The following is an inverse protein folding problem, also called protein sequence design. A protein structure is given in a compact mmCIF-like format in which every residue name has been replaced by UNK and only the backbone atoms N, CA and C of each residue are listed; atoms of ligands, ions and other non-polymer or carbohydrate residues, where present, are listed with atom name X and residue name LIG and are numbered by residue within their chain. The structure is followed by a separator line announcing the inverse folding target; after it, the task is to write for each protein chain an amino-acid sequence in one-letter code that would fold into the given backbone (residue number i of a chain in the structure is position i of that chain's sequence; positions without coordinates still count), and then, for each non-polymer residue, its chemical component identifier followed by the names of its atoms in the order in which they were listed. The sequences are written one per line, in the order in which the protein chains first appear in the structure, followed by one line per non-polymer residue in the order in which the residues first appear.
data_IF_574460087483
#
_entry.id   IF_574460087483
#
_cell.length_a   1.000
_cell.length_b   1.000
_cell.length_c   1.000
_cell.angle_alpha   90.00
_cell.angle_beta   90.00
_cell.angle_gamma   90.00
#
_symmetry.space_group_name_H-M   'P 1'
#
loop_
_entity.id
_entity.type
_entity.pdbx_description
1 polymer ?
#
# COMPACT_ATOMS: atom_id res chain seq x y z
N UNK A 1 18.76 -20.15 26.15
CA UNK A 1 19.23 -18.50 25.33
C UNK A 1 20.09 -18.40 24.98
N UNK A 2 20.14 -18.45 23.68
CA UNK A 2 21.14 -17.51 22.63
C UNK A 2 21.34 -16.01 23.50
N UNK A 3 22.34 -15.58 24.13
CA UNK A 3 22.68 -14.05 24.15
C UNK A 3 22.43 -13.45 23.18
N UNK A 4 21.60 -12.09 22.35
CA UNK A 4 21.98 -11.59 21.53
C UNK A 4 23.42 -11.23 20.99
N UNK A 5 24.09 -11.91 20.47
CA UNK A 5 25.81 -11.17 20.24
C UNK A 5 25.29 -10.04 19.61
N UNK A 6 26.51 -9.05 19.93
CA UNK A 6 26.66 -7.83 19.45
C UNK A 6 26.87 -7.41 17.89
N UNK A 7 26.04 -6.89 16.76
CA UNK A 7 26.35 -6.81 15.40
C UNK A 7 27.55 -6.46 15.25
N UNK A 8 28.39 -7.15 14.70
CA UNK A 8 30.25 -6.71 14.05
C UNK A 8 30.00 -5.09 13.69
N UNK A 9 30.80 -4.64 13.55
CA UNK A 9 31.26 -3.28 12.92
C UNK A 9 30.77 -3.62 11.07
N UNK A 10 31.49 -4.53 10.98
CA UNK A 10 31.48 -5.13 9.64
C UNK A 10 29.43 -5.42 9.29
N UNK A 11 28.88 -6.00 10.31
CA UNK A 11 27.20 -5.78 9.72
C UNK A 11 26.38 -4.93 9.85
N UNK A 12 27.41 -4.00 10.96
CA UNK A 12 26.43 -2.44 10.41
C UNK A 12 26.69 -1.68 9.47
N UNK A 13 27.99 -1.47 8.97
CA UNK A 13 28.38 -0.90 7.54
C UNK A 13 27.74 -1.66 6.45
N UNK A 14 27.50 -3.55 6.45
CA UNK A 14 26.86 -3.53 5.71
C UNK A 14 25.15 -3.07 5.55
N UNK A 15 24.67 -3.02 6.60
CA UNK A 15 22.95 -2.66 7.45
C UNK A 15 23.32 -1.37 6.47
N UNK A 16 24.56 -0.11 7.01
CA UNK A 16 24.38 1.03 6.20
C UNK A 16 24.10 1.54 5.05
N UNK A 17 24.84 0.44 4.19
CA UNK A 17 24.97 0.62 2.67
C UNK A 17 23.87 -0.11 1.99
N UNK A 18 23.04 -0.92 2.83
CA UNK A 18 21.58 -1.18 2.50
C UNK A 18 20.90 -0.45 2.32
N UNK A 19 20.71 0.35 3.87
CA UNK A 19 19.95 1.62 4.46
C UNK A 19 20.13 2.71 3.04
N UNK A 20 21.23 3.15 2.80
CA UNK A 20 21.40 4.36 1.42
C UNK A 20 21.02 3.81 0.84
N UNK A 21 21.09 2.37 -0.04
CA UNK A 21 20.37 2.20 -1.40
C UNK A 21 18.55 1.72 -0.94
N UNK A 22 18.32 1.74 -0.15
CA UNK A 22 17.00 1.32 0.26
C UNK A 22 16.62 3.43 0.21
N UNK A 23 17.43 3.99 0.77
CA UNK A 23 16.80 5.24 0.83
C UNK A 23 17.00 6.08 -0.89
N UNK A 24 17.81 5.24 -1.74
CA UNK A 24 18.10 6.31 -2.85
C UNK A 24 16.88 5.50 -3.71
N UNK A 25 16.58 4.37 -3.63
CA UNK A 25 15.16 4.02 -4.15
C UNK A 25 13.88 4.67 -3.81
N UNK A 26 13.63 4.90 -2.65
CA UNK A 26 12.66 6.08 -2.23
C UNK A 26 12.61 7.02 -1.93
N UNK A 27 13.29 8.17 -1.82
CA UNK A 27 13.20 9.26 -2.08
C UNK A 27 13.67 9.92 -3.26
N UNK A 28 13.97 8.79 -4.33
CA UNK A 28 13.91 8.89 -5.31
C UNK A 28 12.13 9.00 -6.23
N UNK A 29 11.19 9.59 -6.58
CA UNK A 29 10.24 9.45 -7.24
C UNK A 29 9.02 10.19 -6.24
N UNK A 30 9.44 10.39 -4.93
CA UNK A 30 8.46 10.78 -4.17
C UNK A 30 7.97 12.23 -3.92
N UNK A 31 9.04 12.97 -4.76
CA UNK A 31 8.12 14.31 -4.89
C UNK A 31 7.61 13.68 -6.42
N UNK A 32 7.12 12.81 -7.04
CA UNK A 32 6.16 13.27 -8.53
C UNK A 32 5.09 13.05 -7.88
N UNK A 33 4.65 13.96 -9.15
CA UNK A 33 2.96 14.93 -8.96
C UNK A 33 2.89 16.25 -7.68
N UNK A 34 4.15 16.15 -7.26
CA UNK A 34 3.59 17.69 -5.73
C UNK A 34 3.52 18.73 -6.51
N UNK A 35 2.85 19.15 -5.63
CA UNK A 35 2.00 19.31 -4.59
C UNK A 35 1.00 18.58 -4.83
N UNK A 36 0.47 17.43 -5.06
CA UNK A 36 -0.53 16.85 -5.43
C UNK A 36 -0.72 15.20 -5.43
N UNK A 37 -1.49 14.88 -4.27
CA UNK A 37 -1.69 12.86 -3.97
C UNK A 37 -1.65 12.57 -5.66
N UNK A 38 -0.45 12.58 -6.33
CA UNK A 38 -0.73 11.69 -7.67
C UNK A 38 -0.65 10.81 -7.35
N UNK A 39 0.56 9.98 -6.33
CA UNK A 39 1.32 8.76 -6.46
C UNK A 39 -0.38 7.88 -6.20
N UNK A 40 -1.22 7.86 -4.88
CA UNK A 40 -2.39 6.99 -4.64
C UNK A 40 -3.35 8.22 -3.95
N UNK A 41 -4.09 7.52 -4.44
CA UNK A 41 -5.98 8.23 -3.69
C UNK A 41 -6.21 8.14 -2.71
N UNK A 42 -5.31 7.25 -2.13
CA UNK A 42 -6.00 7.37 -0.29
C UNK A 42 -4.99 8.48 -0.01
N UNK A 43 -3.88 8.79 -0.30
CA UNK A 43 -3.56 10.02 0.25
C UNK A 43 -4.29 11.28 0.41
N UNK A 44 -5.16 11.45 -0.45
CA UNK A 44 -6.18 12.75 -0.62
C UNK A 44 -7.04 12.10 0.56
N UNK A 45 -7.40 11.09 1.73
CA UNK A 45 -8.17 11.10 2.13
C UNK A 45 -7.51 11.43 4.11
N UNK A 46 -6.36 10.80 3.98
CA UNK A 46 -4.84 10.31 4.93
C UNK A 46 -4.35 11.78 5.51
N UNK A 47 -3.70 12.20 4.38
CA UNK A 47 -2.99 13.63 5.14
C UNK A 47 -3.84 14.42 4.94
N UNK A 48 -5.06 15.31 4.87
CA UNK A 48 -5.68 16.34 5.27
C UNK A 48 -6.12 16.21 6.50
N UNK A 49 -6.48 15.01 7.18
CA UNK A 49 -7.13 14.17 8.21
C UNK A 49 -5.69 14.41 9.15
N UNK A 50 -4.53 14.40 8.71
CA UNK A 50 -3.81 14.06 9.30
C UNK A 50 -3.21 16.01 9.82
N UNK A 51 -3.38 16.98 8.91
CA UNK A 51 -3.14 17.99 9.03
C UNK A 51 -4.44 18.71 9.87
N UNK A 52 -5.84 18.16 9.74
CA UNK A 52 -6.45 18.47 10.67
C UNK A 52 -6.47 18.03 11.78
N UNK A 53 -5.77 16.97 12.52
CA UNK A 53 -5.33 16.90 14.00
C UNK A 53 -4.41 17.77 14.58
N UNK A 54 -3.71 18.48 13.71
CA UNK A 54 -2.63 19.28 14.49
C UNK A 54 -3.42 20.87 14.03
N UNK A 55 -4.14 21.26 13.23
CA UNK A 55 -4.48 22.57 13.20
C UNK A 55 -6.25 23.02 13.77
N UNK A 56 -6.26 22.14 14.73
CA UNK A 56 -7.72 22.39 15.76
C UNK A 56 -9.14 21.70 15.10
N UNK A 57 -8.75 20.15 14.30
CA UNK A 57 -9.68 19.68 13.38
C UNK A 57 -10.24 18.40 15.08
N UNK A 58 -9.47 18.88 15.89
CA UNK A 58 -9.41 17.88 17.05
C UNK A 58 -8.75 16.64 16.67
N UNK A 59 -9.00 15.34 17.47
CA UNK A 59 -7.97 13.86 17.19
C UNK A 59 -9.16 13.32 16.75
N UNK A 60 -10.44 13.40 16.83
CA UNK A 60 -11.46 12.33 16.03
C UNK A 60 -11.36 12.44 14.49
N UNK A 61 -10.93 11.64 13.69
CA UNK A 61 -10.73 11.69 12.19
C UNK A 61 -12.32 11.37 11.90
N UNK A 62 -13.05 11.29 12.32
CA UNK A 62 -14.67 11.47 11.86
C UNK A 62 -14.91 10.19 10.83
N UNK A 63 -14.25 9.46 10.25
CA UNK A 63 -14.03 8.28 9.07
C UNK A 63 -12.92 7.08 9.73
N UNK A 64 -13.75 6.11 9.83
CA UNK A 64 -13.36 4.67 10.09
C UNK A 64 -12.37 3.60 9.37
N UNK A 65 -12.53 3.82 7.93
CA UNK A 65 -11.90 2.60 6.86
C UNK A 65 -10.13 2.71 7.49
N UNK A 66 -9.83 3.34 8.25
CA UNK A 66 -8.23 2.94 8.88
C UNK A 66 -8.12 3.43 10.29
N UNK A 67 -7.55 2.54 11.03
CA UNK A 67 -7.44 3.40 12.76
C UNK A 67 -5.92 4.79 12.36
N UNK A 68 -5.94 5.02 13.64
CA UNK A 68 -5.65 6.51 13.83
C UNK A 68 -4.07 6.73 13.34
N UNK A 69 -3.22 5.83 13.85
CA UNK A 69 -1.73 5.66 13.79
C UNK A 69 -1.33 6.28 13.05
N UNK A 70 -1.68 6.03 11.51
CA UNK A 70 -0.70 7.29 10.52
C UNK A 70 -1.31 8.57 10.68
N UNK A 71 -2.41 9.15 11.26
CA UNK A 71 -2.54 10.48 11.31
C UNK A 71 -1.73 10.93 12.16
N UNK A 72 -1.82 10.09 13.37
CA UNK A 72 -0.89 10.85 14.66
C UNK A 72 0.68 10.50 13.89
N UNK A 73 1.19 9.44 13.42
CA UNK A 73 2.84 9.22 12.46
C UNK A 73 2.54 11.08 11.59
N UNK A 74 2.14 11.49 10.65
CA UNK A 74 1.75 12.16 10.15
C UNK A 74 1.85 13.95 10.52
N UNK A 75 0.64 13.88 11.60
CA UNK A 75 0.47 15.13 12.27
C UNK A 75 1.66 15.46 12.54
N UNK A 76 2.77 15.72 13.04
CA UNK A 76 3.82 16.62 13.61
C UNK A 76 4.59 16.97 12.24
N UNK A 77 4.57 16.22 10.97
CA UNK A 77 4.87 16.57 9.76
C UNK A 77 4.31 17.91 9.00
N UNK A 78 2.87 17.87 9.45
CA UNK A 78 1.99 19.28 8.52
C UNK A 78 2.08 20.50 9.54
N UNK A 79 2.63 20.44 10.69
CA UNK A 79 2.74 21.46 11.87
C UNK A 79 3.22 23.13 11.07
N UNK A 80 3.86 22.74 9.98
CA UNK A 80 4.67 24.00 9.74
C UNK A 80 3.77 24.13 8.10
N UNK A 81 2.83 23.82 7.90
CA UNK A 81 1.99 24.21 6.78
C UNK A 81 0.27 24.49 6.51
N UNK A 82 0.17 25.92 5.82
CA UNK A 82 -1.31 26.11 6.26
C UNK A 82 -2.47 25.63 5.50
N UNK A 83 -1.71 24.54 4.33
CA UNK A 83 -2.46 23.22 3.89
C UNK A 83 -2.07 22.26 3.91
N UNK A 84 -2.67 21.20 3.85
CA UNK A 84 -2.19 19.63 3.68
C UNK A 84 -0.72 19.90 2.52
N UNK A 85 0.35 19.24 3.22
CA UNK A 85 1.62 19.02 2.72
C UNK A 85 2.00 17.27 2.38
N UNK A 86 1.37 17.13 0.97
CA UNK A 86 1.93 15.87 0.67
C UNK A 86 3.16 15.80 0.43
N UNK A 87 4.34 16.55 0.52
CA UNK A 87 5.32 16.21 0.29
C UNK A 87 6.01 16.34 1.98
N UNK A 88 5.71 16.57 3.12
CA UNK A 88 5.82 16.12 4.45
C UNK A 88 5.73 14.93 4.85
N UNK A 89 4.21 14.77 4.42
CA UNK A 89 3.73 13.16 5.02
C UNK A 89 4.45 11.97 4.13
N UNK A 90 4.93 11.98 2.56
CA UNK A 90 5.69 11.61 2.15
C UNK A 90 7.28 11.35 2.78
N UNK A 91 7.73 12.05 3.02
CA UNK A 91 9.02 12.16 4.34
C UNK A 91 8.60 11.20 5.29
N UNK A 92 7.77 11.39 6.13
CA UNK A 92 7.73 10.17 6.54
C UNK A 92 7.23 8.92 6.61
N UNK A 93 6.72 8.75 5.44
CA UNK A 93 6.42 7.28 4.95
C UNK A 93 7.59 6.81 4.63
N UNK A 94 8.50 7.36 3.58
CA UNK A 94 10.23 6.69 2.93
C UNK A 94 10.76 6.62 4.97
N UNK A 95 10.46 7.74 5.85
CA UNK A 95 11.40 6.59 6.91
C UNK A 95 10.75 5.63 7.81
N UNK A 96 9.54 5.47 7.76
CA UNK A 96 8.62 4.35 8.00
C UNK A 96 9.16 3.36 7.45
N UNK A 97 9.27 3.21 5.87
CA UNK A 97 10.07 2.32 5.06
C UNK A 97 10.98 1.74 5.50
N UNK A 98 12.22 2.92 5.48
CA UNK A 98 13.72 2.42 6.05
C UNK A 98 13.72 2.06 7.21
N UNK A 99 12.85 1.94 8.10
CA UNK A 99 12.44 1.28 9.67
C UNK A 99 12.13 0.00 9.20
N UNK A 100 11.25 -0.23 8.16
CA UNK A 100 10.85 -1.51 7.81
C UNK A 100 11.67 -2.37 7.67
N UNK A 101 12.96 -1.67 6.57
CA UNK A 101 14.11 -2.29 6.21
C UNK A 101 14.92 -2.71 7.61
N UNK A 102 15.00 -1.82 8.48
CA UNK A 102 15.69 -1.89 9.67
C UNK A 102 15.39 -3.22 10.68
N UNK A 103 13.91 -3.18 10.57
CA UNK A 103 13.22 -4.28 11.27
C UNK A 103 13.15 -5.81 10.13
N UNK A 104 13.55 -6.06 9.41
CA UNK A 104 13.32 -6.95 8.32
C UNK A 104 14.41 -7.98 8.99
N UNK A 105 15.69 -6.54 8.91
CA UNK A 105 17.46 -7.32 9.37
C UNK A 105 17.17 -7.88 10.99
N UNK A 106 16.34 -6.87 11.62
CA UNK A 106 16.31 -7.08 13.00
C UNK A 106 15.22 -9.08 13.11
N UNK A 107 14.59 -9.34 12.76
CA UNK A 107 13.68 -9.83 12.23
C UNK A 107 14.65 -11.50 11.57
N UNK A 108 15.11 -11.39 10.94
CA UNK A 108 16.16 -12.29 9.90
C UNK A 108 17.46 -12.76 11.24
N UNK A 109 18.09 -11.73 11.40
CA UNK A 109 18.69 -12.02 12.55
C UNK A 109 18.37 -12.80 13.87
N UNK A 110 17.16 -12.21 14.66
CA UNK A 110 16.84 -12.62 15.21
C UNK A 110 16.39 -14.07 15.53
N UNK A 111 15.19 -14.80 14.15
CA UNK A 111 15.00 -16.59 13.81
C UNK A 111 16.31 -16.78 13.61
N UNK A 112 17.34 -16.83 12.59
CA UNK A 112 18.24 -17.18 12.05
C UNK A 112 19.49 -16.76 11.99
N UNK A 113 20.10 -15.74 12.63
CA UNK A 113 21.17 -15.13 12.04
C UNK A 113 21.73 -13.95 11.37
N UNK A 114 22.72 -13.72 11.42
CA UNK A 114 23.36 -12.80 10.17
C UNK A 114 22.99 -12.34 8.78
N UNK A 115 23.14 -13.74 8.20
CA UNK A 115 22.74 -14.05 6.69
C UNK A 115 21.35 -13.90 6.61
N UNK A 116 20.25 -14.36 7.25
CA UNK A 116 19.10 -14.12 7.60
C UNK A 116 18.39 -12.80 7.54
N UNK A 117 18.95 -12.14 8.46
CA UNK A 117 19.35 -10.61 8.75
C UNK A 117 19.80 -9.55 7.30
N UNK A 118 20.61 -9.94 6.60
CA UNK A 118 21.11 -8.97 5.58
C UNK A 118 19.96 -9.61 4.40
N UNK A 119 19.49 -10.61 4.23
CA UNK A 119 18.74 -11.06 3.26
C UNK A 119 17.64 -10.33 3.17
N UNK A 120 16.99 -10.57 4.63
CA UNK A 120 15.83 -9.42 4.84
C UNK A 120 15.34 -8.47 5.05
N UNK A 121 16.87 -7.73 4.83
CA UNK A 121 17.34 -5.93 4.95
C UNK A 121 17.14 -6.24 3.20
N UNK A 122 17.95 -6.45 2.62
CA UNK A 122 17.98 -6.71 1.13
C UNK A 122 16.72 -6.95 -0.13
N UNK A 123 16.07 -7.69 0.41
CA UNK A 123 14.98 -8.65 0.01
C UNK A 123 13.55 -7.49 0.30
N UNK A 124 14.03 -6.37 1.40
CA UNK A 124 12.51 -5.65 1.43
C UNK A 124 13.43 -4.53 1.26
N UNK A 125 14.43 -4.40 0.80
CA UNK A 125 15.28 -2.73 -0.04
C UNK A 125 14.83 -3.45 -1.49
N UNK A 126 15.00 -4.21 -2.26
CA UNK A 126 14.46 -3.90 -3.71
C UNK A 126 12.96 -4.71 -3.89
N UNK A 127 12.11 -4.83 -3.25
CA UNK A 127 10.83 -5.40 -3.01
C UNK A 127 9.98 -4.23 -3.85
N UNK A 128 9.41 -4.28 -5.02
CA UNK A 128 9.09 -3.26 -5.83
C UNK A 128 7.68 -3.06 -5.06
N UNK A 129 7.40 -3.84 -4.69
CA UNK A 129 5.54 -2.98 -3.65
C UNK A 129 6.53 -2.31 -2.65
N UNK A 130 7.08 -2.65 -1.76
CA UNK A 130 7.58 -2.02 -0.69
C UNK A 130 8.63 -1.00 -0.56
N UNK A 131 9.19 -0.66 -1.94
CA UNK A 131 9.40 0.26 -2.54
C UNK A 131 8.82 1.53 -3.10
N UNK A 132 7.62 1.35 -3.71
CA UNK A 132 6.58 1.97 -4.32
C UNK A 132 5.59 2.49 -2.96
N UNK A 133 5.40 1.45 -2.06
CA UNK A 133 4.49 2.11 -1.10
C UNK A 133 4.84 3.09 -0.12
N UNK A 134 6.49 2.78 0.62
CA UNK A 134 7.45 3.92 0.94
C UNK A 134 7.78 4.90 0.90
N UNK A 135 7.18 5.24 -0.91
CA UNK A 135 6.60 6.62 -1.90
C UNK A 135 5.41 7.44 -0.92
N UNK A 136 4.43 6.76 -0.48
CA UNK A 136 2.81 7.38 -0.39
C UNK A 136 2.69 7.21 1.17
N UNK A 137 1.96 8.33 1.57
CA UNK A 137 1.40 8.60 2.86
C UNK A 137 -0.13 7.88 3.25
N UNK A 138 0.23 6.12 2.92
CA UNK A 138 -0.47 5.66 3.31
C UNK A 138 -0.46 4.53 4.35
N UNK A 139 -1.29 3.79 4.86
CA UNK A 139 -1.30 2.98 6.35
C UNK A 139 -0.18 1.94 6.09
N UNK A 140 -0.09 1.14 4.47
CA UNK A 140 0.04 -0.35 4.43
C UNK A 140 1.86 -0.62 5.07
N UNK A 141 2.46 0.41 4.72
CA UNK A 141 4.04 0.64 5.00
C UNK A 141 4.22 0.09 6.66
N UNK A 142 3.87 1.46 7.11
CA UNK A 142 3.54 0.93 8.84
C UNK A 142 2.69 -0.06 9.09
N UNK A 143 1.77 -0.45 8.89
CA UNK A 143 1.38 -2.23 9.20
C UNK A 143 2.78 -3.09 8.81
N UNK A 144 3.24 -3.24 7.87
CA UNK A 144 4.27 -4.02 7.75
C UNK A 144 5.33 -3.93 8.64
N UNK A 145 5.37 -2.85 9.08
CA UNK A 145 6.69 -2.20 10.12
C UNK A 145 6.30 -3.14 11.63
N UNK A 146 5.00 -2.56 11.61
CA UNK A 146 4.57 -3.01 12.83
C UNK A 146 4.37 -4.50 13.12
N UNK A 147 4.07 -5.15 12.51
CA UNK A 147 3.99 -6.64 11.66
C UNK A 147 5.25 -7.11 11.89
N UNK A 148 6.11 -6.69 11.09
CA UNK A 148 7.75 -7.17 11.08
C UNK A 148 8.41 -7.10 12.58
N UNK A 149 8.33 -5.85 13.03
CA UNK A 149 8.45 -5.70 14.33
C UNK A 149 8.08 -6.32 15.27
N UNK A 150 7.13 -6.74 15.60
CA UNK A 150 6.30 -7.69 16.39
C UNK A 150 6.79 -8.85 16.26
N UNK A 151 7.03 -9.69 15.24
CA UNK A 151 7.34 -10.89 14.60
C UNK A 151 8.97 -10.98 15.06
N UNK A 152 9.75 -9.88 15.12
CA UNK A 152 11.08 -9.98 15.69
C UNK A 152 11.05 -9.86 17.25
N UNK A 153 10.41 -9.25 17.87
CA UNK A 153 9.82 -9.63 19.55
C UNK A 153 9.84 -10.48 19.46
N UNK A 154 8.84 -11.43 19.55
CA UNK A 154 8.29 -12.73 19.30
C UNK A 154 9.05 -14.11 19.23
N UNK A 155 10.10 -13.91 18.21
CA UNK A 155 11.36 -14.35 17.77
C UNK A 155 12.32 -14.40 19.27
N UNK A 156 12.46 -13.02 19.32
CA UNK A 156 13.36 -12.49 20.96
C UNK A 156 12.98 -13.27 21.84
N UNK A 157 12.00 -13.42 22.22
CA UNK A 157 11.15 -13.90 23.65
C UNK A 157 10.53 -12.50 24.31
N UNK A 158 10.19 -11.61 23.85
CA UNK A 158 9.98 -10.69 24.47
C UNK A 158 8.37 -10.23 23.85
N UNK A 159 7.58 -10.58 24.70
CA UNK A 159 6.29 -11.52 24.85
C UNK A 159 5.40 -10.16 24.85
N UNK A 160 5.41 -9.01 25.67
CA UNK A 160 4.94 -8.18 26.09
C UNK A 160 4.93 -6.72 25.61
N UNK A 161 6.50 -6.39 24.67
CA UNK A 161 6.68 -5.74 23.80
C UNK A 161 6.01 -6.15 22.71
N UNK A 162 6.15 -7.40 22.28
CA UNK A 162 5.66 -7.92 21.31
C UNK A 162 3.73 -7.39 21.10
N UNK A 163 3.13 -7.68 22.17
CA UNK A 163 1.77 -7.11 22.48
C UNK A 163 1.63 -5.74 22.53
N UNK A 164 2.28 -5.08 22.93
CA UNK A 164 2.59 -3.52 22.39
C UNK A 164 2.55 -3.01 21.69
N UNK A 165 3.45 -3.73 20.29
CA UNK A 165 3.90 -3.63 18.67
C UNK A 165 2.48 -3.88 18.23
N UNK A 166 1.57 -5.20 18.38
CA UNK A 166 1.00 -5.79 17.79
C UNK A 166 -0.47 -5.34 17.55
N UNK A 167 -0.87 -4.09 18.83
CA UNK A 167 -1.80 -2.77 19.04
C UNK A 167 -1.30 -2.03 17.94
N UNK A 168 -0.14 -1.56 18.01
CA UNK A 168 -0.01 -0.11 16.90
C UNK A 168 0.27 -1.15 15.90
N UNK A 169 0.26 -1.90 15.55
CA UNK A 169 0.16 -2.45 14.13
C UNK A 169 -1.03 -2.97 13.75
N UNK A 170 -2.08 -2.95 14.42
CA UNK A 170 -3.74 -3.38 14.32
C UNK A 170 -4.39 -1.51 14.05
N UNK A 171 -3.36 -0.71 15.02
CA UNK A 171 -4.06 0.83 14.92
C UNK A 171 -3.13 1.30 13.94
N UNK A 172 -2.16 0.92 13.02
CA UNK A 172 -1.88 1.17 11.65
C UNK A 172 -3.00 0.95 10.58
N UNK A 173 -3.68 -0.64 10.34
CA UNK A 173 -5.03 -0.90 10.01
C UNK A 173 -4.80 -2.41 10.31
N UNK A 174 -6.70 -2.38 10.24
CA UNK A 174 -7.25 -3.48 11.02
C UNK A 174 -6.72 -5.11 11.07
N UNK A 175 -5.86 -5.42 9.62
CA UNK A 175 -5.24 -6.83 9.64
C UNK A 175 -4.52 -6.63 10.44
N UNK A 176 -3.67 -5.79 10.86
CA UNK A 176 -2.88 -6.10 12.08
C UNK A 176 -2.54 -7.21 13.38
N UNK A 177 -4.74 -6.55 13.92
CA UNK A 177 -5.09 -7.21 14.75
C UNK A 177 -4.52 -9.27 14.80
N UNK A 178 -4.81 -9.74 13.36
CA UNK A 178 -3.74 -11.16 13.02
C UNK A 178 -3.06 -11.52 13.44
N UNK A 179 -1.91 -10.92 14.55
CA UNK A 179 -1.27 -11.08 15.16
C UNK A 179 -1.28 -11.16 16.66
N UNK A 180 -2.10 -11.36 17.24
CA UNK A 180 -2.89 -12.26 17.99
C UNK A 180 -2.78 -14.16 17.83
N UNK A 181 -2.56 -14.16 16.79
CA UNK A 181 -2.28 -15.83 16.73
C UNK A 181 -0.20 -15.82 16.62
N UNK A 182 0.30 -15.53 15.82
CA UNK A 182 1.62 -15.69 16.34
C UNK A 182 2.09 -15.68 17.78
N UNK A 183 1.40 -14.38 18.76
CA UNK A 183 1.28 -13.67 19.81
C UNK A 183 0.73 -15.24 20.71
N UNK A 184 0.18 -16.08 20.50
CA UNK A 184 -0.53 -17.27 21.27
C UNK A 184 0.48 -18.26 21.42
N UNK A 185 1.22 -18.66 20.10
CA UNK A 185 1.68 -19.79 19.41
C UNK A 185 3.31 -19.13 20.19
N UNK A 186 3.30 -17.59 20.30
CA UNK A 186 4.73 -17.99 21.06
C UNK A 186 4.93 -17.92 22.35
N UNK A 187 3.57 -17.73 23.13
CA UNK A 187 3.44 -18.05 24.41
C UNK A 187 2.80 -18.96 24.74
N UNK A 188 2.81 -20.46 23.92
CA UNK A 188 2.04 -21.58 24.79
C UNK A 188 3.23 -21.72 25.62
N UNK A 189 2.20 -22.15 26.52
CA UNK A 189 3.11 -22.72 28.06
C UNK A 189 3.07 -21.64 28.67
N UNK A 190 3.09 -20.39 28.78
CA UNK A 190 3.02 -19.20 29.35
C UNK A 190 1.73 -18.35 29.41
N UNK A 191 1.06 -18.93 29.69
CA UNK A 191 -0.17 -18.06 29.41
C UNK A 191 -0.91 -16.56 30.01
N UNK A 192 0.20 -16.62 31.81
CA UNK A 192 -0.01 -15.23 31.97
C UNK A 192 0.30 -14.11 31.20
N UNK A 193 1.46 -14.60 30.24
CA UNK A 193 1.99 -13.53 29.67
C UNK A 193 1.48 -13.61 28.41
N UNK A 194 0.93 -14.17 27.86
CA UNK A 194 -0.26 -14.13 27.07
C UNK A 194 -1.24 -13.05 26.82
N UNK A 195 -1.75 -13.68 28.03
CA UNK A 195 -3.30 -12.70 28.62
C UNK A 195 -2.31 -11.04 28.87
N UNK A 196 -1.28 -10.95 29.79
CA UNK A 196 -0.49 -9.72 29.66
C UNK A 196 -0.10 -9.23 28.38
N UNK A 197 0.32 -9.87 27.27
CA UNK A 197 0.37 -9.00 26.28
C UNK A 197 -0.82 -8.64 25.30
N UNK A 198 -1.90 -9.54 25.17
CA UNK A 198 -2.87 -9.19 24.51
C UNK A 198 -3.48 -7.82 25.66
N UNK A 199 -3.49 -8.15 27.06
CA UNK A 199 -4.04 -6.67 27.52
C UNK A 199 -3.21 -5.39 27.01
N UNK A 200 -1.17 -5.55 26.82
CA UNK A 200 -0.98 -4.60 26.57
C UNK A 200 -1.35 -4.50 24.86
N UNK A 201 -1.93 -5.10 23.81
CA UNK A 201 -2.13 -4.79 22.32
C UNK A 201 -3.50 -4.03 22.39
N UNK A 202 -4.49 -4.68 23.53
CA UNK A 202 -5.52 -3.98 23.44
C UNK A 202 -5.36 -2.57 23.79
N UNK A 203 -4.67 -2.44 24.70
CA UNK A 203 -4.03 -0.69 25.21
C UNK A 203 -3.39 -0.20 24.68
N UNK A 204 -2.40 -0.43 23.58
CA UNK A 204 -2.19 0.31 22.81
C UNK A 204 -2.44 0.71 21.70
N UNK A 205 -3.56 0.17 20.96
CA UNK A 205 -4.52 0.09 20.21
C UNK A 205 -5.18 1.16 20.53
N UNK A 206 -6.03 0.95 21.53
CA UNK A 206 -7.09 2.37 22.29
C UNK A 206 -6.62 3.25 22.83
N UNK A 207 -5.12 3.53 23.00
CA UNK A 207 -4.85 4.87 23.50
C UNK A 207 -4.24 5.03 22.05
N UNK A 208 -3.58 4.88 20.77
CA UNK A 208 -3.77 5.34 19.54
C UNK A 208 -4.93 5.50 18.44
N UNK A 209 -5.59 4.42 19.28
CA UNK A 209 -7.43 4.73 18.10
C UNK A 209 -8.30 4.68 18.79
N UNK A 210 -8.62 5.81 19.84
CA UNK A 210 -9.49 5.95 20.85
C UNK A 210 -11.30 6.22 20.29
N UNK A 211 -10.98 7.05 19.02
CA UNK A 211 -12.46 7.19 18.57
C UNK A 211 -12.83 6.14 17.71
N UNK A 212 -12.41 4.98 17.35
CA UNK A 212 -12.64 3.63 17.27
C UNK A 212 -13.20 2.95 17.93
N UNK A 213 -13.21 2.70 19.08
CA UNK A 213 -13.82 2.53 20.40
C UNK A 213 -14.95 3.49 21.25
N UNK A 214 -14.89 4.32 20.60
CA UNK A 214 -15.79 5.78 21.28
C UNK A 214 -17.04 5.81 20.44
N UNK A 215 -17.00 5.33 18.84
CA UNK A 215 -17.86 5.57 17.73
C UNK A 215 -18.36 4.03 17.28
N UNK A 216 -17.73 3.09 18.17
CA UNK A 216 -17.92 1.32 17.19
C UNK A 216 -18.86 1.52 16.54
N UNK A 217 -20.02 1.84 16.74
CA UNK A 217 -20.94 1.48 15.46
C UNK A 217 -20.62 2.20 14.16
N UNK A 218 -20.19 3.40 14.33
CA UNK A 218 -20.09 4.40 12.75
C UNK A 218 -18.49 3.60 11.83
N UNK A 219 -17.57 3.06 13.31
CA UNK A 219 -16.11 2.48 12.87
C UNK A 219 -16.72 1.11 12.17
N UNK A 220 -17.59 -0.02 12.79
CA UNK A 220 -18.27 -1.04 12.60
C UNK A 220 -18.88 -0.71 11.02
N UNK A 221 -19.50 0.41 10.92
CA UNK A 221 -20.13 0.47 9.42
C UNK A 221 -18.77 0.79 8.47
N UNK A 222 -18.08 1.67 8.78
CA UNK A 222 -17.01 2.07 7.76
C UNK A 222 -16.30 0.69 7.27
N UNK A 223 -16.00 -0.12 8.36
CA UNK A 223 -14.94 -1.16 8.39
C UNK A 223 -15.49 -2.35 7.43
N UNK A 224 -17.28 -2.39 7.77
CA UNK A 224 -17.90 -3.38 7.44
C UNK A 224 -18.58 -3.25 5.55
N UNK A 225 -17.92 -1.83 5.76
CA UNK A 225 -18.07 -1.51 4.01
C UNK A 225 -16.90 -1.60 2.81
N UNK A 226 -15.63 -1.52 3.45
CA UNK A 226 -14.09 -1.79 3.58
C UNK A 226 -14.20 -3.38 3.16
N UNK A 227 -14.67 -3.69 3.91
CA UNK A 227 -14.91 -5.18 3.96
C UNK A 227 -15.60 -5.68 2.54
N UNK A 228 -16.67 -5.31 2.30
CA UNK A 228 -17.30 -5.70 1.36
C UNK A 228 -16.93 -5.23 0.02
N UNK A 229 -16.95 -4.01 0.12
CA UNK A 229 -15.89 -3.73 -1.21
C UNK A 229 -14.60 -4.29 -1.44
N UNK A 230 -13.79 -4.77 -0.67
CA UNK A 230 -12.90 -5.60 -0.77
C UNK A 230 -13.27 -7.03 -1.56
N UNK A 231 -14.11 -7.69 -0.93
CA UNK A 231 -14.88 -8.89 -1.34
C UNK A 231 -15.57 -9.05 -2.67
N UNK A 232 -16.89 -7.49 -3.28
CA UNK A 232 -17.39 -7.56 -4.51
C UNK A 232 -16.14 -7.59 -5.60
N UNK A 233 -14.75 -7.31 -5.09
CA UNK A 233 -13.71 -6.89 -6.39
C UNK A 233 -13.44 -5.61 -6.74
N UNK A 234 -12.50 -5.17 -7.66
CA UNK A 234 -12.15 -4.12 -8.34
C UNK A 234 -12.27 -3.82 -9.35
N UNK A 235 -12.26 -2.64 -10.14
CA UNK A 235 -12.57 -2.51 -11.88
C UNK A 235 -10.81 -2.66 -12.13
N UNK A 236 -10.64 -3.88 -12.69
CA UNK A 236 -9.17 -4.39 -13.40
C UNK A 236 -9.21 -5.23 -12.54
N UNK A 237 -9.95 -6.33 -12.07
CA UNK A 237 -9.33 -7.72 -11.21
C UNK A 237 -10.11 -8.47 -11.78
N UNK A 238 -11.53 -8.62 -12.56
CA UNK A 238 -12.32 -9.83 -12.77
C UNK A 238 -11.95 -10.49 -13.74
N UNK A 239 -11.28 -10.46 -14.93
CA UNK A 239 -10.19 -11.76 -15.31
C UNK A 239 -8.97 -12.33 -14.50
N UNK A 240 -8.24 -11.87 -13.21
CA UNK A 240 -8.00 -12.32 -12.42
C UNK A 240 -7.77 -13.55 -12.18
N UNK A 241 -7.10 -14.86 -11.96
CA UNK A 241 -7.21 -16.16 -11.80
C UNK A 241 -7.66 -16.37 -10.55
N UNK A 242 -8.12 -17.41 -9.73
CA UNK A 242 -8.77 -17.35 -8.03
C UNK A 242 -7.70 -17.08 -7.46
N UNK A 243 -8.13 -16.43 -6.34
CA UNK A 243 -7.50 -15.43 -5.24
C UNK A 243 -6.16 -16.27 -4.73
N UNK A 244 -6.05 -17.46 -4.52
CA UNK A 244 -4.19 -17.48 -3.96
C UNK A 244 -3.50 -17.47 -4.96
N UNK A 245 -3.95 -17.86 -6.67
CA UNK A 245 -3.08 -17.50 -7.75
C UNK A 245 -2.93 -16.25 -7.70
N UNK A 246 -4.19 -15.44 -7.60
CA UNK A 246 -3.99 -13.62 -8.05
C UNK A 246 -2.94 -13.63 -6.74
N UNK A 247 -3.05 -13.79 -5.56
CA UNK A 247 -1.92 -13.17 -4.80
C UNK A 247 -0.59 -13.53 -4.74
N UNK A 248 -0.65 -14.73 -5.22
CA UNK A 248 1.18 -15.32 -5.79
C UNK A 248 1.68 -14.86 -6.64
N UNK A 249 0.69 -14.19 -7.92
CA UNK A 249 1.21 -13.22 -9.16
C UNK A 249 1.46 -11.50 -8.50
N UNK A 250 1.33 -11.21 -7.38
CA UNK A 250 1.26 -10.12 -7.00
C UNK A 250 2.66 -10.33 -6.45
N UNK A 251 2.76 -11.60 -5.21
CA UNK A 251 3.81 -11.54 -4.70
C UNK A 251 4.93 -11.65 -5.65
N UNK A 252 5.35 -12.43 -6.97
CA UNK A 252 5.83 -12.30 -7.98
C UNK A 252 6.31 -10.96 -8.45
N UNK A 253 5.46 -10.54 -8.51
CA UNK A 253 5.48 -8.68 -9.06
C UNK A 253 6.28 -8.22 -7.97
N UNK A 254 6.28 -8.23 -6.78
CA UNK A 254 7.06 -7.61 -5.63
C UNK A 254 8.14 -8.16 -5.78
N UNK A 255 8.53 -9.58 -5.44
CA UNK A 255 9.73 -10.02 -5.40
C UNK A 255 10.40 -11.01 -6.72
N UNK A 256 10.03 -11.01 -7.87
CA UNK A 256 10.24 -11.65 -8.09
C UNK A 256 11.22 -13.49 -8.52
N UNK A 257 11.49 -13.38 -8.70
CA UNK A 257 12.73 -15.38 -7.93
C UNK A 257 13.02 -15.42 -6.57
N UNK A 258 13.09 -14.46 -5.84
CA UNK A 258 13.23 -14.00 -4.33
C UNK A 258 12.06 -14.66 -4.13
N UNK A 259 10.61 -14.83 -4.38
CA UNK A 259 9.73 -15.36 -3.91
C UNK A 259 9.94 -16.98 -3.74
N UNK A 260 10.31 -17.01 -4.61
CA UNK A 260 10.53 -18.87 -5.25
C UNK A 260 11.36 -19.14 -3.66
N UNK A 261 12.71 -18.66 -3.61
CA UNK A 261 13.50 -19.22 -2.79
C UNK A 261 12.81 -18.90 -1.24
N UNK A 262 12.01 -17.62 -0.94
CA UNK A 262 11.42 -17.76 0.40
C UNK A 262 10.67 -18.98 0.48
N UNK A 263 9.86 -19.34 -0.94
CA UNK A 263 8.74 -20.39 -0.56
C UNK A 263 9.62 -21.65 -0.24
N UNK A 264 10.88 -22.13 -0.60
CA UNK A 264 11.58 -23.01 -0.35
C UNK A 264 12.06 -22.83 1.32
N UNK A 265 12.23 -21.74 1.38
CA UNK A 265 12.13 -21.09 3.19
C UNK A 265 11.18 -21.72 4.13
N UNK A 266 9.61 -21.59 3.14
CA UNK A 266 8.91 -21.90 3.94
C UNK A 266 8.61 -23.28 4.12
N UNK A 267 9.07 -23.96 3.26
CA UNK A 267 9.20 -25.55 3.22
C UNK A 267 10.05 -26.12 4.11
N UNK A 268 11.26 -25.52 4.41
CA UNK A 268 12.40 -25.88 5.14
C UNK A 268 11.80 -25.51 6.62
N UNK A 269 10.86 -24.49 6.96
CA UNK A 269 10.42 -24.22 8.54
C UNK A 269 9.14 -25.05 8.68
N UNK A 270 8.37 -25.51 7.83
CA UNK A 270 7.08 -26.45 7.81
C UNK A 270 8.07 -28.00 8.57
N UNK A 271 9.50 -27.83 7.60
CA UNK A 271 9.81 -29.31 8.40
C UNK A 271 10.83 -29.20 9.20
N UNK A 272 11.15 -28.76 9.92
CA UNK A 272 12.18 -28.24 10.87
C UNK A 272 11.24 -27.62 12.26
N UNK A 273 10.06 -27.00 12.23
CA UNK A 273 9.53 -26.43 13.32
C UNK A 273 9.82 -25.73 14.54
N UNK A 274 11.28 -24.89 14.26
CA UNK A 274 11.93 -24.26 15.64
C UNK A 274 10.96 -23.24 15.96
N UNK A 275 11.43 -22.61 17.08
CA UNK A 275 10.18 -21.74 17.71
C UNK A 275 9.82 -20.48 16.62
N UNK A 276 11.17 -20.54 16.04
CA UNK A 276 10.90 -18.94 15.37
C UNK A 276 9.87 -19.64 13.88
N UNK A 277 10.59 -20.65 13.56
CA UNK A 277 9.60 -21.15 12.50
C UNK A 277 7.73 -21.08 12.99
N UNK A 278 7.74 -21.65 14.10
CA UNK A 278 6.20 -21.74 14.28
C UNK A 278 5.72 -20.28 14.21
N UNK A 279 6.68 -19.17 15.02
CA UNK A 279 6.00 -18.11 14.50
C UNK A 279 5.50 -17.35 13.95
N UNK A 280 6.86 -17.67 12.66
CA UNK A 280 6.65 -16.74 11.08
C UNK A 280 5.32 -17.38 10.28
N UNK A 281 5.50 -19.04 10.79
CA UNK A 281 4.38 -20.05 9.77
C UNK A 281 3.23 -19.65 10.28
N UNK A 282 3.19 -19.47 11.94
CA UNK A 282 1.48 -19.03 12.40
C UNK A 282 0.88 -17.39 11.62
N UNK A 283 2.40 -16.62 11.49
CA UNK A 283 1.39 -15.34 11.12
C UNK A 283 1.04 -15.59 9.22
N UNK A 284 2.26 -16.08 8.80
CA UNK A 284 2.06 -16.28 7.54
C UNK A 284 1.00 -17.34 7.07
N UNK A 285 0.16 -18.28 7.65
CA UNK A 285 -0.39 -19.10 7.50
C UNK A 285 -2.39 -18.02 7.97
N UNK A 286 -2.33 -17.37 9.09
CA UNK A 286 -3.29 -16.71 9.54
C UNK A 286 -3.46 -15.89 8.34
N UNK A 287 -2.53 -14.53 8.15
CA UNK A 287 -2.74 -13.60 7.30
C UNK A 287 -3.22 -14.15 5.54
N UNK A 288 -2.25 -15.34 5.35
CA UNK A 288 -2.55 -15.72 3.76
C UNK A 288 -4.14 -15.92 3.82
N UNK A 289 -4.81 -16.68 5.07
CA UNK A 289 -6.17 -17.26 5.10
C UNK A 289 -7.43 -16.15 5.31
N UNK A 290 -7.10 -14.97 5.38
CA UNK A 290 -7.31 -13.84 5.63
C UNK A 290 -7.66 -13.49 4.11
N UNK A 291 -6.96 -13.59 3.44
CA UNK A 291 -6.54 -13.18 1.90
C UNK A 291 -7.90 -13.57 1.20
N UNK A 292 -8.17 -14.97 1.53
CA UNK A 292 -9.02 -15.68 0.46
C UNK A 292 -10.24 -15.55 -0.10
N UNK A 293 -11.19 -14.80 1.02
CA UNK A 293 -12.33 -14.20 0.95
C UNK A 293 -12.15 -12.80 -0.15
N UNK A 294 -10.84 -12.46 -0.29
CA UNK A 294 -10.88 -10.76 -1.34
C UNK A 294 -10.34 -10.78 -2.96
N UNK A 295 -11.45 -10.46 -3.26
CA UNK A 295 -11.69 -10.35 -4.98
C UNK A 295 -10.72 -9.30 -5.57
N UNK A 296 -10.65 -8.25 -4.36
CA UNK A 296 -10.10 -7.04 -4.83
C UNK A 296 -8.31 -7.54 -4.97
N UNK A 297 -7.74 -8.15 -5.85
CA UNK A 297 -6.43 -8.07 -5.63
C UNK A 297 -5.82 -7.14 -5.52
N UNK A 298 -5.28 -6.13 -4.69
CA UNK A 298 -4.63 -5.17 -4.91
C UNK A 298 -3.19 -6.08 -4.39
N UNK A 299 -2.02 -5.00 -4.89
CA UNK A 299 -0.86 -5.32 -4.54
C UNK A 299 -0.25 -5.58 -3.43
N UNK A 300 -0.86 -3.97 -2.80
CA UNK A 300 -0.67 -3.94 -1.40
C UNK A 300 -0.61 -4.71 -0.72
N UNK A 301 -1.73 -5.80 -0.80
CA UNK A 301 -1.93 -6.92 0.29
C UNK A 301 -1.01 -8.16 0.49
N UNK A 302 0.17 -7.72 -0.34
CA UNK A 302 1.10 -9.06 0.05
C UNK A 302 2.01 -8.46 0.62
N UNK A 303 2.04 -7.20 1.07
CA UNK A 303 3.22 -6.04 1.50
C UNK A 303 3.74 -7.05 3.16
N UNK A 304 2.66 -7.66 4.14
CA UNK A 304 3.35 -7.97 5.24
C UNK A 304 3.80 -8.82 5.35
N UNK A 305 3.82 -9.68 3.73
CA UNK A 305 4.53 -11.07 3.79
C UNK A 305 5.85 -11.43 3.12
N UNK A 306 5.87 -10.14 2.62
CA UNK A 306 7.22 -9.97 2.02
C UNK A 306 8.70 -9.82 2.95
N UNK A 307 8.68 -9.21 3.96
CA UNK A 307 9.96 -9.03 5.13
C UNK A 307 9.82 -10.55 5.73
N UNK A 308 8.75 -11.57 5.42
CA UNK A 308 8.90 -12.88 6.25
C UNK A 308 8.98 -14.10 5.29
N UNK A 309 8.49 -13.60 4.04
CA UNK A 309 9.31 -14.18 2.82
C UNK A 309 10.68 -14.16 2.81
N UNK A 310 11.19 -12.64 2.42
CA UNK A 310 12.62 -12.55 2.77
C UNK A 310 13.77 -12.95 3.88
N UNK A 311 13.08 -13.06 4.77
CA UNK A 311 13.27 -13.59 6.17
C UNK A 311 13.98 -14.58 5.71
N UNK A 312 12.95 -16.13 5.72
CA UNK A 312 12.86 -17.01 5.53
C UNK A 312 13.56 -17.33 4.22
N UNK A 313 14.04 -16.80 2.70
CA UNK A 313 14.72 -17.27 1.98
C UNK A 313 16.09 -16.83 2.52
N UNK A 314 16.53 -16.08 3.30
CA UNK A 314 18.06 -16.26 4.18
C UNK A 314 18.33 -17.48 5.16
N UNK A 315 17.58 -18.24 5.24
CA UNK A 315 17.66 -19.34 6.21
C UNK A 315 18.97 -20.38 5.62
N UNK A 316 20.03 -20.06 6.41
CA UNK A 316 21.34 -20.70 6.16
C UNK A 316 21.90 -20.36 4.80
N UNK A 317 23.38 -20.65 4.63
CA UNK A 317 24.29 -19.84 3.72
C UNK A 317 23.59 -20.19 2.31
N UNK A 318 23.40 -21.47 1.66
CA UNK A 318 22.88 -21.50 0.61
C UNK A 318 21.38 -21.06 0.06
N UNK A 319 20.57 -21.00 0.95
CA UNK A 319 19.49 -20.19 0.58
C UNK A 319 19.37 -18.51 0.45
N UNK A 320 20.98 -18.00 1.33
CA UNK A 320 20.92 -16.54 1.72
C UNK A 320 21.78 -16.12 0.33
N UNK A 321 22.74 -17.05 -0.32
CA UNK A 321 23.30 -16.84 -1.51
C UNK A 321 22.49 -16.66 -2.84
N UNK A 322 21.35 -17.97 -2.99
CA UNK A 322 20.70 -18.13 -3.87
C UNK A 322 19.42 -16.90 -3.92
N UNK A 323 19.08 -16.22 -2.92
CA UNK A 323 18.35 -15.18 -2.44
C UNK A 323 18.63 -13.93 -2.96
N UNK A 324 20.00 -13.65 -2.52
CA UNK A 324 20.95 -12.48 -2.73
C UNK A 324 21.00 -12.14 -4.38
N UNK A 325 21.30 -13.48 -5.10
CA UNK A 325 21.21 -13.55 -6.56
C UNK A 325 19.82 -13.05 -6.96
N UNK A 326 18.72 -13.54 -6.68
CA UNK A 326 17.85 -13.49 -7.00
C UNK A 326 17.04 -11.94 -6.66
N UNK A 327 17.76 -11.87 -5.57
CA UNK A 327 16.98 -10.61 -5.44
C UNK A 327 17.70 -9.03 -6.42
N UNK A 328 18.74 -9.19 -7.23
CA UNK A 328 19.18 -8.80 -8.53
C UNK A 328 17.91 -8.35 -9.47
N UNK A 329 16.88 -9.10 -9.84
CA UNK A 329 15.35 -8.70 -10.25
C UNK A 329 14.69 -8.10 -9.99
N UNK A 330 14.56 -7.78 -8.41
CA UNK A 330 13.29 -7.05 -8.10
C UNK A 330 14.38 -5.50 -7.58
N UNK A 331 15.52 -5.90 -8.10
CA UNK A 331 16.46 -4.31 -7.80
C UNK A 331 15.91 -3.52 -9.10
N UNK A 332 16.37 -4.52 -10.04
CA UNK A 332 16.12 -4.17 -11.66
C UNK A 332 14.72 -3.07 -11.91
N UNK A 333 13.89 -4.03 -11.51
CA UNK A 333 12.47 -3.44 -11.76
C UNK A 333 11.77 -2.42 -10.88
N UNK A 334 12.58 -1.85 -9.45
CA UNK A 334 12.77 -1.14 -8.57
C UNK A 334 13.54 0.03 -9.03
N UNK A 335 14.39 -0.29 -9.81
CA UNK A 335 15.24 1.00 -10.44
C UNK A 335 14.54 1.73 -11.81
N UNK A 336 13.85 0.74 -12.78
CA UNK A 336 13.22 0.77 -13.73
C UNK A 336 11.77 1.34 -13.33
N UNK A 337 11.02 1.19 -12.51
CA UNK A 337 9.95 2.08 -11.58
C UNK A 337 10.54 3.07 -10.82
N UNK A 338 11.75 3.38 -10.39
CA UNK A 338 12.11 4.64 -9.96
C UNK A 338 12.40 5.60 -10.76
N UNK A 339 13.08 5.11 -11.79
CA UNK A 339 13.27 6.27 -13.29
C UNK A 339 12.03 6.70 -13.60
N UNK A 340 10.65 5.38 -14.30
CA UNK A 340 9.90 5.89 -14.52
C UNK A 340 9.38 7.09 -14.08
N UNK A 341 8.94 7.40 -12.41
CA UNK A 341 8.46 8.47 -11.42
C UNK A 341 9.19 10.02 -11.89
N UNK A 342 10.35 10.32 -12.61
CA UNK A 342 11.32 11.04 -12.94
C UNK A 342 10.56 11.80 -14.42
N UNK A 343 9.66 10.76 -14.62
CA UNK A 343 9.15 11.89 -16.49
C UNK A 343 7.47 12.16 -15.33
N UNK A 344 7.41 13.33 -16.70
CA UNK A 344 6.00 14.42 -16.23
C UNK A 344 4.57 13.55 -16.00
N UNK A 345 4.78 13.24 -15.30
CA UNK A 345 2.50 13.09 -15.05
C UNK A 345 1.47 13.68 -15.94
N UNK A 346 0.96 12.98 -16.91
CA UNK A 346 -0.07 13.29 -18.06
C UNK A 346 -1.22 14.28 -17.11
N UNK A 347 -1.45 13.91 -16.02
CA UNK A 347 -2.57 14.70 -15.41
C UNK A 347 -2.23 16.04 -15.40
N UNK A 348 -1.19 16.07 -14.99
CA UNK A 348 -0.78 18.41 -14.95
C UNK A 348 -0.24 18.52 -15.76
N UNK A 349 -0.44 17.68 -16.79
CA UNK A 349 -0.40 18.59 -18.50
C UNK A 349 -2.09 18.88 -18.39
N UNK A 350 -2.30 18.24 -18.72
CA UNK A 350 -4.05 17.92 -19.39
C UNK A 350 -4.65 19.31 -17.99
N UNK A 351 -4.33 19.14 -16.96
CA UNK A 351 -5.16 19.87 -15.61
C UNK A 351 -4.18 21.44 -16.25
N UNK A 352 -3.00 21.71 -16.48
CA UNK A 352 -2.68 22.91 -16.89
C UNK A 352 -3.13 23.73 -18.17
N UNK A 353 -3.50 22.62 -19.43
CA UNK A 353 -4.29 23.02 -20.49
C UNK A 353 -5.73 23.37 -20.19
N UNK A 354 -6.81 22.65 -19.30
CA UNK A 354 -7.71 22.94 -18.55
C UNK A 354 -7.97 24.41 -18.33
N UNK A 355 -7.37 24.89 -17.63
CA UNK A 355 -6.76 25.79 -16.90
C UNK A 355 -6.74 26.91 -17.95
N UNK A 356 -5.96 26.91 -18.66
CA UNK A 356 -5.88 27.96 -20.05
C UNK A 356 -6.79 27.75 -20.84
N UNK A 357 -7.14 26.79 -21.32
CA UNK A 357 -8.64 26.99 -22.99
C UNK A 357 -9.88 26.15 -22.55
N UNK A 358 -10.06 26.05 -21.15
CA UNK A 358 -11.56 25.99 -20.98
C UNK A 358 -12.04 27.10 -20.17
N UNK A 359 -13.13 27.66 -20.26
CA UNK A 359 -13.91 28.76 -20.13
C UNK A 359 -14.26 28.28 -18.24
N UNK A 360 -13.74 29.36 -17.40
CA UNK A 360 -14.07 29.05 -15.90
C UNK A 360 -15.65 28.87 -15.76
N UNK A 361 -16.66 29.19 -16.79
CA UNK A 361 -18.26 29.20 -16.77
C UNK A 361 -18.49 27.82 -17.13
N UNK A 362 -17.54 27.00 -18.00
CA UNK A 362 -18.16 25.80 -18.29
C UNK A 362 -17.90 24.50 -17.13
N UNK A 363 -18.83 23.63 -17.70
CA UNK A 363 -19.01 22.33 -16.55
C UNK A 363 -17.79 21.33 -17.05
N UNK A 364 -17.21 20.28 -16.07
CA UNK A 364 -16.69 19.85 -16.67
C UNK A 364 -16.52 18.50 -16.63
N UNK A 365 -16.90 16.64 -16.87
CA UNK A 365 -16.88 15.61 -16.43
C UNK A 365 -15.22 15.34 -16.45
N UNK A 366 -15.44 14.27 -15.57
CA UNK A 366 -13.87 13.89 -15.65
C UNK A 366 -14.11 12.01 -14.79
N UNK A 367 -13.50 11.23 -15.11
CA UNK A 367 -13.17 10.15 -14.67
C UNK A 367 -12.35 10.65 -13.32
N UNK A 368 -12.63 9.14 -12.27
CA UNK A 368 -11.94 9.23 -11.31
C UNK A 368 -10.60 9.04 -11.12
N UNK A 369 -9.26 10.47 -10.53
CA UNK A 369 -8.41 10.20 -10.35
C UNK A 369 -7.57 10.84 -12.07
N UNK A 370 -8.53 11.54 -13.11
CA UNK A 370 -8.01 11.74 -13.91
C UNK A 370 -7.46 13.31 -13.97
N UNK A 371 -7.63 13.93 -12.77
CA UNK A 371 -7.37 15.38 -12.71
C UNK A 371 -6.61 15.91 -11.32
N UNK A 372 -6.02 16.24 -11.00
CA UNK A 372 -5.14 16.58 -9.58
C UNK A 372 -5.87 17.61 -8.77
N UNK A 373 -6.93 17.82 -8.76
CA UNK A 373 -7.51 18.94 -8.43
C UNK A 373 -8.85 18.71 -8.75
N UNK A 374 -10.18 18.83 -7.95
CA UNK A 374 -11.01 19.25 -8.38
C UNK A 374 -11.77 19.88 -8.35
N UNK A 375 -11.51 21.40 -10.00
CA UNK A 375 -12.17 22.83 -9.62
C UNK A 375 -13.77 22.63 -9.50
N UNK A 376 -14.20 23.66 -9.10
CA UNK A 376 -15.71 24.22 -8.48
C UNK A 376 -16.52 23.16 -9.44
N UNK A 377 -16.25 23.46 -10.60
CA UNK A 377 -17.36 23.23 -11.82
C UNK A 377 -17.05 21.79 -12.27
N UNK A 378 -16.10 20.93 -11.55
CA UNK A 378 -16.62 19.43 -12.17
C UNK A 378 -16.54 18.57 -11.52
N UNK A 379 -17.86 17.45 -12.27
CA UNK A 379 -18.38 16.37 -12.18
C UNK A 379 -17.85 15.26 -11.88
N UNK A 380 -16.91 14.33 -10.86
CA UNK A 380 -16.58 13.55 -10.81
C UNK A 380 -17.89 12.34 -11.34
N UNK A 381 -17.65 11.29 -12.29
CA UNK A 381 -17.84 10.44 -12.77
C UNK A 381 -18.03 8.92 -11.91
N UNK A 382 -18.76 7.90 -11.65
CA UNK A 382 -18.71 6.92 -10.70
C UNK A 382 -18.23 5.80 -11.17
N UNK A 383 -16.85 5.68 -10.21
CA UNK A 383 -16.43 4.65 -10.68
C UNK A 383 -16.75 3.49 -11.41
N UNK A 384 -16.39 2.97 -12.30
CA UNK A 384 -17.36 1.30 -12.69
C UNK A 384 -16.89 0.21 -11.77
N UNK A 385 -17.36 -0.76 -11.76
CA UNK A 385 -16.98 -1.95 -10.63
C UNK A 385 -17.60 -2.84 -10.18
N UNK A 386 -17.74 -4.17 -9.91
CA UNK A 386 -18.77 -5.02 -9.45
C UNK A 386 -19.22 -4.66 -8.44
N UNK A 387 -20.62 -4.88 -8.20
CA UNK A 387 -21.72 -4.61 -7.44
C UNK A 387 -21.84 -2.90 -7.04
N UNK A 388 -21.70 -2.24 -8.52
CA UNK A 388 -21.79 -0.36 -8.48
C UNK A 388 -22.87 -0.36 -9.41
N UNK A 389 -23.51 0.39 -9.37
CA UNK A 389 -24.62 1.16 -10.16
C UNK A 389 -24.06 1.67 -11.87
N UNK A 390 -24.71 1.45 -12.69
CA UNK A 390 -24.09 2.36 -13.74
C UNK A 390 -24.16 3.65 -13.56
N UNK A 391 -23.30 4.64 -13.88
CA UNK A 391 -23.85 5.91 -13.92
C UNK A 391 -23.84 6.06 -15.64
N UNK A 392 -25.59 6.95 -15.22
CA UNK A 392 -26.12 7.40 -16.64
C UNK A 392 -25.13 8.89 -17.08
N UNK A 393 -24.73 9.16 -16.34
CA UNK A 393 -23.49 10.37 -17.28
C UNK A 393 -22.70 9.81 -18.12
N UNK A 394 -22.19 8.55 -18.08
CA UNK A 394 -21.10 7.70 -19.03
C UNK A 394 -22.51 7.73 -20.36
N UNK A 395 -22.55 8.65 -20.85
CA UNK A 395 -23.59 9.02 -22.12
C UNK A 395 -23.59 10.39 -22.69
N UNK A 396 -22.83 10.79 -24.07
CA UNK A 396 -23.20 11.62 -24.69
C UNK A 396 -23.82 12.45 -24.70
N UNK A 397 -24.89 12.26 -24.76
CA UNK A 397 -26.31 12.38 -24.98
C UNK A 397 -26.55 13.20 -23.71
N UNK A 398 -26.29 12.54 -22.28
CA UNK A 398 -26.83 12.64 -21.06
C UNK A 398 -25.75 14.15 -20.90
N UNK A 399 -24.33 13.93 -20.85
CA UNK A 399 -23.42 14.96 -20.78
C UNK A 399 -24.00 16.12 -21.52
N UNK A 400 -24.78 16.23 -22.47
CA UNK A 400 -24.92 17.41 -23.00
C UNK A 400 -26.38 17.74 -22.90
N UNK A 401 -27.47 17.49 -22.16
CA UNK A 401 -28.33 17.38 -21.43
C UNK A 401 -28.16 18.03 -20.44
N UNK A 402 -27.15 17.59 -19.29
CA UNK A 402 -26.73 17.85 -17.82
C UNK A 402 -26.01 19.71 -18.69
N UNK A 403 -25.85 19.66 -19.14
CA UNK A 403 -24.73 20.86 -19.90
C UNK A 403 -23.56 20.77 -19.64
N UNK A 404 -22.98 19.29 -19.22
CA UNK A 404 -21.13 19.09 -19.31
C UNK A 404 -20.97 18.84 -20.68
N UNK A 405 -20.02 20.40 -20.52
CA UNK A 405 -19.33 20.45 -22.00
C UNK A 405 -17.68 20.17 -22.35
N UNK A 406 -17.27 19.56 -21.07
CA UNK A 406 -15.92 18.83 -21.08
C UNK A 406 -15.78 17.67 -20.47
N UNK A 407 -14.68 16.48 -21.22
CA UNK A 407 -15.06 15.29 -20.64
C UNK A 407 -13.67 15.06 -20.89
N UNK A 408 -13.22 14.70 -19.54
CA UNK A 408 -11.79 14.17 -19.44
C UNK A 408 -11.69 12.63 -19.20
N UNK A 409 -10.75 11.76 -19.64
CA UNK A 409 -10.47 10.68 -19.80
C UNK A 409 -9.57 10.14 -19.67
N UNK A 410 -8.78 8.89 -18.46
CA UNK A 410 -7.39 8.56 -18.38
C UNK A 410 -7.76 7.05 -18.88
N UNK A 411 -6.51 6.62 -19.00
CA UNK A 411 -6.38 4.94 -19.00
C UNK A 411 -6.78 4.24 -17.61
N UNK A 412 -6.51 4.66 -16.30
CA UNK A 412 -6.61 4.33 -15.16
C UNK A 412 -8.17 3.33 -15.19
N UNK A 413 -9.16 4.18 -15.98
CA UNK A 413 -10.72 3.71 -16.64
C UNK A 413 -10.92 2.86 -17.33
N UNK A 414 -10.52 3.77 -18.81
CA UNK A 414 -10.69 3.36 -19.73
C UNK A 414 -10.18 2.07 -20.58
N UNK A 415 -9.19 1.89 -20.51
CA UNK A 415 -8.44 0.69 -20.69
C UNK A 415 -8.48 -0.44 -19.61
N UNK A 416 -9.55 -0.32 -18.61
CA UNK A 416 -9.48 -1.13 -17.78
C UNK A 416 -10.95 -1.74 -17.91
N UNK A 417 -12.12 -1.08 -18.27
CA UNK A 417 -13.18 -0.94 -18.59
C UNK A 417 -13.25 -1.91 -20.10
N UNK A 418 -12.35 -1.55 -20.93
CA UNK A 418 -12.28 -2.14 -22.10
C UNK A 418 -12.05 -2.85 -22.35
N UNK A 419 -10.96 -3.57 -21.18
CA UNK A 419 -10.38 -4.67 -21.64
C UNK A 419 -11.32 -5.68 -20.67
N UNK A 420 -12.28 -5.45 -19.66
CA UNK A 420 -13.44 -5.79 -19.11
C UNK A 420 -14.49 -5.87 -19.59
N UNK A 421 -14.81 -5.42 -20.79
CA UNK A 421 -15.69 -5.17 -21.40
C UNK A 421 -17.07 -6.26 -21.79
N UNK A 422 -16.80 -7.40 -21.32
CA UNK A 422 -17.74 -8.39 -20.81
C UNK A 422 -18.55 -7.98 -19.90
N UNK A 423 -18.10 -7.64 -18.51
CA UNK A 423 -18.80 -7.06 -17.62
C UNK A 423 -19.23 -5.78 -17.29
N UNK A 424 -18.68 -5.24 -18.24
CA UNK A 424 -18.93 -3.35 -18.38
C UNK A 424 -19.47 -3.15 -19.61
N UNK A 425 -20.24 -3.90 -19.97
CA UNK A 425 -20.78 -3.38 -21.23
C UNK A 425 -21.58 -2.09 -21.43
N UNK A 426 -22.02 -1.44 -21.28
CA UNK A 426 -22.24 -0.38 -20.96
C UNK A 426 -21.61 0.97 -21.18
N UNK A 427 -20.55 0.61 -20.43
CA UNK A 427 -19.41 1.38 -20.16
C UNK A 427 -18.49 1.00 -21.11
N UNK A 428 -18.28 0.05 -21.44
CA UNK A 428 -17.44 0.06 -22.83
C UNK A 428 -17.71 0.57 -23.82
N UNK A 429 -19.22 0.93 -24.21
CA UNK A 429 -19.89 1.34 -25.26
C UNK A 429 -19.67 2.90 -25.39
N UNK A 430 -19.51 3.74 -24.01
CA UNK A 430 -19.14 5.08 -23.98
C UNK A 430 -17.71 4.93 -24.00
N UNK A 431 -16.99 4.20 -23.50
CA UNK A 431 -15.07 4.56 -24.36
C UNK A 431 -15.41 4.45 -25.97
N UNK A 432 -15.34 3.88 -26.35
CA UNK A 432 -15.90 3.16 -27.78
C UNK A 432 -16.10 4.38 -28.24
N UNK A 433 -17.65 4.71 -28.46
CA UNK A 433 -17.75 6.12 -28.92
C UNK A 433 -16.94 7.47 -28.46
N UNK A 434 -16.29 7.47 -28.25
CA UNK A 434 -15.24 8.55 -27.72
C UNK A 434 -13.70 8.15 -29.05
N UNK A 435 -14.06 6.85 -29.45
CA UNK A 435 -12.71 6.73 -30.25
C UNK A 435 -12.86 7.53 -31.80
N UNK A 436 -14.27 7.67 -32.33
CA UNK A 436 -14.93 9.00 -33.55
C UNK A 436 -14.76 9.99 -33.09
N UNK A 437 -14.47 10.92 -31.59
CA UNK A 437 -14.38 12.04 -31.35
C UNK A 437 -12.73 12.16 -31.55
N UNK A 438 -12.44 13.44 -32.09
CA UNK A 438 -10.81 13.68 -32.01
C UNK A 438 -10.65 14.55 -30.76
N UNK A 439 -9.93 14.60 -29.74
CA UNK A 439 -9.74 15.26 -28.16
C UNK A 439 -8.97 16.35 -29.07
N UNK A 440 -9.74 17.05 -27.61
CA UNK A 440 -8.81 18.72 -27.98
C UNK A 440 -7.56 18.55 -27.43
N UNK A 441 -7.49 18.03 -26.37
CA UNK A 441 -5.92 17.62 -26.07
C UNK A 441 -5.54 16.29 -25.69
N UNK A 442 -4.93 15.92 -26.15
CA UNK A 442 -4.05 14.36 -24.92
C UNK A 442 -2.68 14.46 -24.57
N UNK A 443 -2.61 14.00 -23.77
CA UNK A 443 -0.91 13.91 -22.90
C UNK A 443 -1.38 12.61 -22.65
N UNK A 444 0.38 12.77 -23.29
CA UNK A 444 0.53 11.01 -23.08
C UNK A 444 2.22 10.83 -22.54
N UNK A 445 2.24 9.54 -21.69
CA UNK A 445 4.05 9.08 -21.49
C UNK A 445 4.06 8.27 -21.87
N UNK A 446 5.60 7.66 -21.65
CA UNK A 446 5.84 5.78 -22.84
C UNK A 446 6.81 5.50 -21.35
N UNK A 447 6.22 4.32 -20.36
CA UNK A 447 6.01 4.02 -19.32
C UNK A 447 5.01 2.94 -18.70
N UNK A 448 5.49 1.74 -18.38
CA UNK A 448 4.27 0.70 -17.71
C UNK A 448 4.41 0.86 -16.21
N UNK A 449 4.43 2.01 -15.42
CA UNK A 449 4.56 1.67 -13.95
C UNK A 449 2.91 2.01 -13.79
N UNK A 450 2.68 1.94 -12.46
CA UNK A 450 1.79 2.58 -11.57
C UNK A 450 0.49 3.77 -12.01
N UNK A 451 1.03 5.09 -12.86
CA UNK A 451 0.81 5.94 -13.36
C UNK A 451 -0.07 6.22 -14.94
N UNK A 452 -0.79 6.63 -14.59
CA UNK A 452 -1.73 7.09 -16.10
C UNK A 452 -0.50 7.25 -17.18
N UNK A 453 -0.76 6.25 -18.45
CA UNK A 453 0.16 6.41 -19.56
C UNK A 453 -0.36 7.58 -20.69
N UNK A 454 -1.78 7.96 -20.47
CA UNK A 454 -2.70 9.08 -21.07
C UNK A 454 -3.90 9.24 -20.44
N UNK A 455 -4.00 10.72 -20.86
CA UNK A 455 -5.24 11.54 -20.37
C UNK A 455 -5.32 12.45 -21.43
N UNK A 456 -6.86 11.87 -22.01
CA UNK A 456 -7.64 12.96 -22.84
C UNK A 456 -8.59 13.98 -22.38
N UNK A 457 -8.14 15.23 -23.13
CA UNK A 457 -9.54 15.79 -22.72
C UNK A 457 -10.73 16.24 -24.38
N UNK A 458 -11.75 15.75 -24.07
CA UNK A 458 -12.55 15.86 -25.23
C UNK A 458 -14.04 17.05 -25.17
N UNK A 459 -14.23 17.73 -25.92
CA UNK A 459 -15.11 18.63 -26.31
C UNK A 459 -16.42 17.91 -26.69
N UNK A 460 -17.80 18.08 -25.62
CA UNK A 460 -18.99 17.32 -25.81
C UNK A 460 -19.59 17.94 -26.51
N UNK A 461 -19.76 18.77 -27.20
CA UNK A 461 -20.59 19.58 -27.93
C UNK A 461 -19.46 20.30 -29.38
N UNK A 462 -20.09 19.72 -30.09
CA UNK A 462 -19.23 20.46 -31.87
C UNK A 462 -18.82 22.19 -31.45
#
# INVERSE_FOLDING_TARGET
VQVARRASAAQLAALGSILALAAALRVVGAGSGLPLPLLNPDEENLVPRAWQLVHGGGLDPGWYDYPSLLFLALGPSQLGFDEPSYGAARVVAVAIGLAGVAAAWWLGRAAYGTFAGLVGAVGVTVATTHVAYSRMAVTDVLLTLGITSTLALLVSGRLEWAGVAAGLAASAKYPGALLVVPLVVAGIGRWRRVVRALGLAALAFVVTSPFVVVHAGAAWDDISRVQRLAQAGWLGFEDDPITPLAFAMRTWESLGPLALVGLVGVAVAVRRRTRADLVLLSFTGVYSLSLLPVEAHFDRYVLPLVPVLCVLAGRGPWLATAALAAALVPLWWSVDDTRALTERDPRLDAAAWIERHVPPRDRIAADPSTLPRDPPRLVRLELPGPDRAFDPRRDLAVLRRVGLRWLVVGDGVADRVLAGASHYPREARFYRSLEAIEPAFEARRDGDDRRPRWVRVYRVYP
#
